data_IF_906694324658
#
_entry.id   IF_906694324658
#
_cell.length_a   1.000
_cell.length_b   1.000
_cell.length_c   1.000
_cell.angle_alpha   90.00
_cell.angle_beta   90.00
_cell.angle_gamma   90.00
#
_symmetry.space_group_name_H-M   'P 1'
#
loop_
_entity.id
_entity.type
_entity.pdbx_description
1 polymer ?
#
# COMPACT_ATOMS: atom_id res chain seq x y z
N UNK A 1 -16.43 -17.18 13.95
CA UNK A 1 -15.53 -16.25 13.47
C UNK A 1 -14.88 -16.08 12.67
N UNK A 2 -13.42 -16.62 12.13
CA UNK A 2 -12.95 -16.56 11.39
C UNK A 2 -13.10 -16.56 10.02
N UNK A 3 -13.57 -17.31 9.50
CA UNK A 3 -14.45 -17.22 8.43
C UNK A 3 -15.28 -15.88 7.51
N UNK A 4 -15.96 -14.56 8.52
CA UNK A 4 -16.37 -13.75 8.81
C UNK A 4 -15.11 -12.92 8.76
N UNK A 5 -14.40 -13.51 9.40
CA UNK A 5 -13.13 -11.78 8.72
C UNK A 5 -12.49 -11.85 7.86
N UNK A 6 -12.60 -13.53 7.51
CA UNK A 6 -11.54 -13.27 5.55
C UNK A 6 -12.52 -13.34 4.84
N UNK A 7 -14.10 -13.85 5.00
CA UNK A 7 -14.70 -13.86 3.59
C UNK A 7 -13.83 -15.35 2.55
N UNK A 8 -15.70 -15.91 2.38
CA UNK A 8 -14.82 -17.26 1.25
C UNK A 8 -14.56 -17.14 1.06
N UNK A 9 -14.33 -16.40 -0.46
CA UNK A 9 -13.41 -15.81 -1.52
C UNK A 9 -12.04 -15.64 -1.71
N UNK A 10 -11.53 -15.32 0.05
CA UNK A 10 -10.03 -14.92 0.80
C UNK A 10 -9.47 -16.15 0.63
N UNK A 11 -10.43 -17.17 1.32
CA UNK A 11 -10.22 -18.57 1.94
C UNK A 11 -9.04 -19.22 1.06
N UNK A 12 -8.80 -19.40 -0.22
CA UNK A 12 -7.78 -19.73 -0.69
C UNK A 12 -6.54 -19.51 -0.79
N UNK A 13 -6.77 -17.72 -0.23
CA UNK A 13 -4.79 -17.10 0.17
C UNK A 13 -4.73 -17.66 1.38
N UNK A 14 -5.75 -18.36 2.43
CA UNK A 14 -4.99 -18.95 3.84
C UNK A 14 -4.54 -20.13 3.88
N UNK A 15 -3.53 -20.26 4.84
CA UNK A 15 -2.69 -21.52 5.25
C UNK A 15 -3.03 -21.59 6.29
N UNK A 16 -3.76 -22.98 6.99
CA UNK A 16 -3.32 -23.41 8.48
C UNK A 16 -2.43 -23.89 8.70
N UNK A 17 -1.35 -23.75 9.70
CA UNK A 17 -0.28 -24.04 9.86
C UNK A 17 -0.30 -24.84 10.85
N UNK A 18 -0.05 -25.98 11.13
CA UNK A 18 0.09 -26.83 12.28
C UNK A 18 1.74 -27.00 12.70
N UNK A 19 1.85 -26.80 13.92
CA UNK A 19 3.44 -26.61 14.92
C UNK A 19 3.34 -27.47 16.11
N UNK A 20 4.61 -27.40 16.78
CA UNK A 20 4.81 -28.25 17.64
C UNK A 20 4.81 -29.84 17.75
N UNK A 21 5.09 -30.45 16.25
CA UNK A 21 5.26 -31.83 16.07
C UNK A 21 6.36 -32.73 16.65
N UNK A 22 7.40 -32.18 17.31
CA UNK A 22 8.38 -32.88 18.12
C UNK A 22 7.75 -32.92 19.43
N UNK A 23 6.93 -32.03 19.89
CA UNK A 23 6.16 -32.22 20.92
C UNK A 23 4.95 -33.91 21.76
N UNK A 24 4.70 -33.96 20.46
CA UNK A 24 3.81 -35.40 20.29
C UNK A 24 4.27 -36.40 19.53
N UNK A 25 3.81 -37.72 19.72
CA UNK A 25 4.17 -38.84 18.66
C UNK A 25 3.47 -38.87 17.44
N UNK A 26 3.97 -39.10 16.47
CA UNK A 26 3.87 -38.79 14.65
C UNK A 26 2.15 -39.08 14.80
N UNK A 27 1.77 -40.15 15.35
CA UNK A 27 0.58 -40.84 15.20
C UNK A 27 -0.58 -40.04 16.06
N UNK A 28 -0.27 -39.35 17.15
CA UNK A 28 -1.10 -38.55 18.05
C UNK A 28 -1.37 -37.58 17.50
N UNK A 29 -0.48 -37.11 16.59
CA UNK A 29 -0.38 -35.30 15.66
C UNK A 29 -1.01 -35.84 15.00
N UNK A 30 -1.21 -37.05 14.44
CA UNK A 30 -1.74 -37.34 12.90
C UNK A 30 -2.97 -37.97 13.10
N UNK A 31 -3.32 -38.01 13.89
CA UNK A 31 -5.04 -37.91 14.67
C UNK A 31 -5.25 -36.93 14.56
N UNK A 32 -5.30 -35.98 15.29
CA UNK A 32 -5.38 -34.47 15.67
C UNK A 32 -5.51 -33.77 14.60
N UNK A 33 -4.61 -34.08 13.77
CA UNK A 33 -4.52 -33.10 12.26
C UNK A 33 -6.14 -33.56 11.26
N UNK A 34 -6.11 -35.01 11.61
CA UNK A 34 -6.82 -35.44 10.76
C UNK A 34 -8.32 -35.07 11.46
N UNK A 35 -8.67 -34.82 12.99
CA UNK A 35 -9.25 -34.00 13.84
C UNK A 35 -9.78 -32.78 12.92
N UNK A 36 -8.94 -31.94 13.22
CA UNK A 36 -8.83 -30.59 12.20
C UNK A 36 -8.80 -30.26 11.16
N UNK A 37 -8.62 -31.54 10.30
CA UNK A 37 -9.12 -31.27 8.86
C UNK A 37 -10.68 -31.52 8.17
N UNK A 38 -11.33 -32.45 9.50
CA UNK A 38 -12.86 -33.03 9.36
C UNK A 38 -13.56 -32.66 9.78
N UNK A 39 -13.66 -32.30 10.91
CA UNK A 39 -14.76 -31.57 12.11
C UNK A 39 -14.85 -29.99 11.20
N UNK A 40 -16.80 -30.47 11.44
CA UNK A 40 -17.32 -29.36 10.84
C UNK A 40 -17.37 -27.80 11.76
N UNK A 41 -17.18 -28.09 12.81
CA UNK A 41 -16.72 -26.85 13.40
C UNK A 41 -15.53 -26.40 13.96
N UNK A 42 -14.55 -26.98 13.07
CA UNK A 42 -13.18 -26.79 13.09
C UNK A 42 -12.19 -26.12 11.63
N UNK A 43 -11.29 -26.92 11.26
CA UNK A 43 -10.84 -26.57 9.94
C UNK A 43 -11.43 -27.04 8.47
N UNK A 44 -12.44 -27.60 8.47
CA UNK A 44 -13.03 -28.08 7.40
C UNK A 44 -14.09 -27.22 6.39
N UNK A 45 -14.87 -26.37 6.97
CA UNK A 45 -15.16 -25.56 6.22
C UNK A 45 -14.34 -24.78 5.83
N UNK A 46 -13.09 -24.40 6.17
CA UNK A 46 -12.28 -23.28 6.08
C UNK A 46 -11.57 -23.99 4.55
N UNK A 47 -10.98 -25.18 4.92
CA UNK A 47 -10.60 -26.12 3.70
C UNK A 47 -11.21 -26.60 2.49
N UNK A 48 -12.50 -26.73 2.44
CA UNK A 48 -13.55 -27.10 1.92
C UNK A 48 -13.27 -25.70 0.90
N UNK A 49 -13.03 -23.97 1.47
CA UNK A 49 -13.12 -23.29 0.69
C UNK A 49 -11.57 -23.04 0.40
N UNK A 50 -11.03 -24.18 0.14
CA UNK A 50 -9.51 -24.04 -0.94
C UNK A 50 -8.32 -23.33 0.31
N UNK A 51 -8.75 -23.00 1.13
CA UNK A 51 -7.70 -23.05 1.92
C UNK A 51 -6.50 -24.33 2.54
N UNK A 52 -5.49 -24.03 2.81
CA UNK A 52 -4.28 -25.52 2.41
C UNK A 52 -3.63 -25.43 4.14
N UNK A 53 -4.19 -26.71 4.06
CA UNK A 53 -3.07 -27.11 6.05
C UNK A 53 -1.71 -27.85 5.53
N UNK A 54 -0.89 -27.21 6.21
CA UNK A 54 0.67 -27.15 6.34
C UNK A 54 1.42 -27.91 7.38
N UNK A 55 1.75 -29.24 7.39
CA UNK A 55 2.68 -29.09 8.57
C UNK A 55 4.05 -28.03 8.96
N UNK A 56 4.50 -27.45 9.58
CA UNK A 56 5.57 -26.67 10.48
C UNK A 56 6.19 -27.34 11.17
N UNK A 57 7.55 -28.14 10.90
CA UNK A 57 8.63 -28.91 11.68
C UNK A 57 9.67 -28.04 12.11
N UNK A 58 9.50 -26.31 12.67
CA UNK A 58 10.71 -25.44 13.22
C UNK A 58 11.65 -26.01 12.54
N UNK A 59 11.80 -25.51 11.00
CA UNK A 59 13.31 -25.53 10.50
C UNK A 59 12.93 -24.65 8.81
N UNK A 60 13.87 -24.31 8.59
CA UNK A 60 13.50 -23.14 7.83
C UNK A 60 12.84 -23.37 6.17
N UNK A 61 13.15 -24.92 5.87
CA UNK A 61 12.67 -25.52 4.78
C UNK A 61 11.19 -25.26 4.74
N UNK A 62 10.82 -25.46 6.11
CA UNK A 62 9.23 -25.96 6.34
C UNK A 62 8.46 -24.43 5.97
N UNK A 63 8.78 -23.38 6.45
CA UNK A 63 8.58 -22.43 6.26
C UNK A 63 8.53 -21.62 5.12
N UNK A 64 9.61 -22.07 4.22
CA UNK A 64 9.94 -21.36 3.01
C UNK A 64 8.78 -22.38 2.00
N UNK A 65 8.82 -23.54 2.58
CA UNK A 65 7.58 -23.76 1.43
C UNK A 65 5.83 -23.45 1.83
N UNK A 66 5.48 -22.84 3.36
CA UNK A 66 4.63 -21.98 3.26
C UNK A 66 4.67 -20.67 2.62
N UNK A 67 5.77 -19.96 2.72
CA UNK A 67 5.59 -18.89 2.01
C UNK A 67 5.72 -19.13 0.30
N UNK A 68 5.85 -20.17 -0.25
CA UNK A 68 5.78 -20.70 -1.62
C UNK A 68 4.56 -20.61 -2.11
N UNK A 69 4.12 -21.05 -1.11
CA UNK A 69 2.41 -21.09 -1.65
C UNK A 69 1.69 -19.78 -1.30
N UNK A 70 2.17 -18.83 -0.44
CA UNK A 70 1.54 -17.80 -0.24
C UNK A 70 2.33 -16.77 -1.42
N UNK A 71 3.13 -16.66 -2.11
CA UNK A 71 3.85 -15.98 -2.97
C UNK A 71 3.26 -15.23 -4.13
N UNK A 72 2.66 -17.01 -4.71
CA UNK A 72 1.80 -17.15 -6.11
C UNK A 72 0.31 -16.43 -5.25
N UNK A 73 0.13 -16.08 -5.10
CA UNK A 73 -1.32 -16.00 -4.86
C UNK A 73 -1.55 -14.73 -5.17
N UNK A 74 -2.76 -14.51 -6.04
CA UNK A 74 -3.24 -12.99 -6.00
C UNK A 74 -3.70 -12.38 -4.99
N UNK A 75 -2.97 -10.93 -4.38
CA UNK A 75 -4.16 -10.41 -3.08
C UNK A 75 -5.04 -10.10 -3.35
N UNK A 76 -5.90 -10.07 -1.98
CA UNK A 76 -7.16 -9.86 -2.19
C UNK A 76 -7.43 -8.90 -0.67
N UNK A 77 -8.51 -8.53 -0.91
CA UNK A 77 -8.87 -7.76 0.69
C UNK A 77 -9.70 -8.37 1.16
N UNK A 78 -9.93 -8.77 2.57
CA UNK A 78 -10.03 -9.25 3.43
C UNK A 78 -11.90 -8.60 3.71
N UNK A 79 -12.59 -9.68 3.88
CA UNK A 79 -14.23 -8.95 4.14
C UNK A 79 -14.33 -7.95 5.00
N UNK A 80 -13.69 -8.36 6.83
CA UNK A 80 -13.65 -7.44 7.56
C UNK A 80 -12.91 -6.01 6.86
N UNK A 81 -11.74 -5.77 5.74
CA UNK A 81 -11.52 -4.84 5.39
C UNK A 81 -12.34 -4.16 4.65
N UNK A 82 -12.60 -4.59 3.72
CA UNK A 82 -13.92 -4.09 2.61
C UNK A 82 -15.00 -3.47 3.26
N UNK A 83 -15.48 -4.58 4.78
CA UNK A 83 -16.66 -3.67 5.33
C UNK A 83 -15.80 -2.29 5.90
N UNK A 84 -14.90 -2.14 6.72
CA UNK A 84 -14.27 -1.67 7.15
C UNK A 84 -14.31 0.08 6.43
N UNK A 85 -13.56 -0.32 5.02
CA UNK A 85 -13.25 0.84 4.40
C UNK A 85 -14.00 1.23 3.27
N UNK A 86 -14.59 0.33 2.85
CA UNK A 86 -15.26 0.41 1.57
C UNK A 86 -16.45 0.58 1.88
N UNK A 87 -17.32 -0.21 3.08
CA UNK A 87 -18.74 0.40 3.18
C UNK A 87 -18.83 0.56 4.19
N UNK A 88 -17.64 1.47 4.94
CA UNK A 88 -18.03 2.42 6.19
C UNK A 88 -18.21 2.23 7.03
N UNK A 89 -18.58 0.57 7.50
CA UNK A 89 -19.03 0.05 9.10
C UNK A 89 -18.14 0.12 10.19
N UNK A 90 -18.81 0.38 10.85
CA UNK A 90 -17.65 0.25 12.71
C UNK A 90 -17.13 -0.83 12.52
N UNK A 91 -16.51 -1.37 13.25
CA UNK A 91 -15.49 -2.46 13.45
C UNK A 91 -16.67 -3.81 14.22
N UNK A 92 -17.84 -3.31 15.47
CA UNK A 92 -18.79 -3.43 16.06
C UNK A 92 -20.36 -4.19 14.97
N UNK A 93 -20.02 -3.44 13.69
CA UNK A 93 -21.19 -3.76 13.10
C UNK A 93 -20.88 -4.74 11.50
N UNK A 94 -19.32 -5.44 11.15
CA UNK A 94 -18.64 -6.00 10.55
C UNK A 94 -19.03 -7.02 11.15
N UNK A 95 -19.24 -8.31 9.82
CA UNK A 95 -19.94 -9.54 9.83
C UNK A 95 -19.29 -10.76 11.10
N UNK A 96 -17.98 -10.58 10.95
CA UNK A 96 -16.56 -10.78 11.92
C UNK A 96 -17.51 -10.11 13.72
N UNK A 97 -17.26 -8.84 13.65
CA UNK A 97 -17.67 -8.12 15.13
C UNK A 97 -19.22 -8.80 15.65
N UNK A 98 -20.06 -8.81 14.52
CA UNK A 98 -21.40 -9.23 14.90
C UNK A 98 -21.43 -11.16 15.30
N UNK A 99 -20.80 -11.35 15.02
CA UNK A 99 -20.40 -12.85 15.12
C UNK A 99 -19.75 -13.32 16.59
N UNK A 100 -18.40 -12.17 16.92
CA UNK A 100 -17.88 -12.18 18.12
C UNK A 100 -18.97 -11.88 19.32
N UNK A 101 -19.70 -10.81 18.98
CA UNK A 101 -20.52 -10.34 19.74
C UNK A 101 -21.79 -11.37 20.10
N UNK A 102 -22.36 -12.50 19.51
CA UNK A 102 -23.20 -13.61 19.75
C UNK A 102 -22.18 -14.17 20.54
N UNK A 103 -21.04 -14.64 19.98
CA UNK A 103 -20.27 -15.86 20.52
C UNK A 103 -19.89 -15.64 22.14
N UNK A 104 -19.40 -14.19 22.14
CA UNK A 104 -19.74 -13.63 23.90
C UNK A 104 -20.92 -13.70 24.84
N UNK A 105 -22.02 -13.33 24.24
CA UNK A 105 -23.02 -13.15 24.92
C UNK A 105 -23.58 -14.89 25.24
N UNK A 106 -23.41 -16.05 24.25
CA UNK A 106 -23.77 -17.22 24.94
C UNK A 106 -22.73 -17.50 25.15
N UNK A 107 -21.59 -17.50 25.43
CA UNK A 107 -20.04 -17.78 26.47
C UNK A 107 -20.65 -17.32 27.54
N UNK A 108 -21.67 -16.20 27.89
CA UNK A 108 -21.33 -15.41 29.00
C UNK A 108 -22.78 -16.14 29.57
N UNK A 109 -23.88 -16.46 28.69
CA UNK A 109 -24.77 -17.53 29.17
C UNK A 109 -24.43 -18.94 29.67
N UNK A 110 -23.70 -19.08 28.85
CA UNK A 110 -23.30 -20.62 29.41
C UNK A 110 -22.63 -20.84 31.29
N UNK A 111 -21.27 -19.75 30.97
CA UNK A 111 -20.97 -19.16 32.74
C UNK A 111 -21.82 -18.97 33.33
N UNK A 112 -22.96 -18.39 33.38
CA UNK A 112 -23.88 -17.96 34.08
C UNK A 112 -25.04 -19.53 34.73
N UNK A 113 -25.14 -20.35 33.67
CA UNK A 113 -25.88 -21.47 34.23
C UNK A 113 -25.01 -22.23 34.58
N UNK A 114 -23.56 -22.52 34.20
CA UNK A 114 -22.48 -23.28 35.00
C UNK A 114 -22.02 -22.56 36.44
N UNK A 115 -22.64 -20.99 36.74
CA UNK A 115 -22.79 -20.78 37.99
C UNK A 115 -24.09 -20.87 39.27
N UNK A 116 -24.59 -21.11 38.36
CA UNK A 116 -26.36 -21.27 39.01
C UNK A 116 -26.23 -22.66 39.68
N UNK A 117 -25.83 -23.77 38.22
CA UNK A 117 -25.22 -25.40 38.65
C UNK A 117 -25.08 -25.34 40.06
N UNK A 118 -23.43 -24.86 39.87
CA UNK A 118 -22.13 -24.89 40.93
C UNK A 118 -22.92 -24.44 42.22
N UNK A 119 -23.79 -23.19 42.08
CA UNK A 119 -24.40 -22.86 43.46
C UNK A 119 -25.54 -23.73 44.05
N UNK A 120 -25.71 -24.52 43.42
CA UNK A 120 -27.31 -25.19 43.52
C UNK A 120 -26.17 -26.73 44.27
N UNK A 121 -25.80 -27.52 43.97
CA UNK A 121 -24.58 -28.23 44.64
C UNK A 121 -24.03 -28.10 45.81
N UNK A 122 -23.62 -26.43 45.40
CA UNK A 122 -23.03 -26.23 46.85
C UNK A 122 -23.96 -25.91 48.27
N UNK A 123 -25.12 -25.79 48.09
CA UNK A 123 -26.34 -25.90 49.30
C UNK A 123 -26.46 -27.40 49.51
N UNK A 124 -26.45 -27.98 48.76
CA UNK A 124 -26.79 -29.75 48.47
C UNK A 124 -25.63 -30.53 49.53
N UNK A 125 -24.60 -29.92 49.14
CA UNK A 125 -23.11 -29.92 50.33
C UNK A 125 -23.21 -29.28 51.30
N UNK A 126 -23.90 -28.20 51.56
CA UNK A 126 -23.78 -27.91 52.88
C UNK A 126 -24.97 -28.34 53.79
N UNK A 127 -26.35 -29.12 52.96
CA UNK A 127 -26.66 -29.69 53.32
C UNK A 127 -26.64 -31.24 53.94
N UNK A 128 -25.78 -32.00 53.15
CA UNK A 128 -24.77 -32.91 53.12
C UNK A 128 -23.75 -33.26 54.45
N UNK A 129 -23.10 -31.62 55.01
CA UNK A 129 -22.46 -31.56 55.83
C UNK A 129 -20.94 -32.12 55.11
N UNK A 130 -21.34 -32.35 53.87
CA UNK A 130 -19.67 -32.73 53.06
C UNK A 130 -18.47 -31.84 52.61
N UNK A 131 -17.92 -31.48 53.55
CA UNK A 131 -16.69 -30.21 53.84
C UNK A 131 -15.73 -30.16 52.55
N UNK A 132 -15.50 -31.23 52.03
CA UNK A 132 -14.53 -31.87 50.84
C UNK A 132 -15.33 -31.26 49.61
N UNK A 133 -16.46 -31.82 49.29
CA UNK A 133 -17.14 -31.46 48.15
C UNK A 133 -17.82 -30.10 48.13
N UNK A 134 -18.20 -29.32 49.40
CA UNK A 134 -17.83 -27.90 49.45
C UNK A 134 -16.88 -27.11 49.19
N UNK A 135 -15.80 -27.26 49.37
CA UNK A 135 -14.43 -26.80 49.11
C UNK A 135 -13.74 -26.94 47.80
N UNK A 136 -14.09 -28.08 46.93
CA UNK A 136 -13.89 -27.98 45.70
C UNK A 136 -14.65 -27.47 44.70
N UNK A 137 -16.19 -26.96 44.39
CA UNK A 137 -17.43 -26.21 44.22
C UNK A 137 -17.03 -24.92 45.27
N UNK A 138 -16.35 -24.56 45.75
CA UNK A 138 -16.21 -22.88 45.76
C UNK A 138 -15.08 -22.60 44.83
N UNK A 139 -13.85 -23.99 44.95
CA UNK A 139 -12.65 -23.12 43.91
C UNK A 139 -13.55 -23.12 42.45
N UNK A 140 -14.33 -24.08 42.06
CA UNK A 140 -15.12 -24.32 40.84
C UNK A 140 -15.84 -22.56 40.44
N UNK A 141 -16.51 -22.54 41.95
CA UNK A 141 -17.02 -21.06 41.61
C UNK A 141 -16.27 -19.85 40.94
N UNK A 142 -15.55 -19.48 42.28
CA UNK A 142 -14.37 -18.66 42.67
C UNK A 142 -13.59 -18.70 41.14
N UNK A 143 -12.76 -19.59 40.20
CA UNK A 143 -12.54 -19.69 38.50
C UNK A 143 -13.65 -19.33 38.09
N UNK A 144 -14.91 -19.69 37.84
CA UNK A 144 -15.70 -19.37 36.82
C UNK A 144 -15.88 -17.69 37.26
N UNK A 145 -15.96 -17.01 38.15
CA UNK A 145 -16.96 -15.87 38.46
C UNK A 145 -15.36 -15.01 38.23
N UNK A 146 -14.13 -15.64 38.36
CA UNK A 146 -12.98 -15.07 37.76
C UNK A 146 -12.84 -15.01 36.63
N UNK A 147 -13.78 -15.76 36.33
CA UNK A 147 -13.57 -16.14 34.15
C UNK A 147 -14.46 -14.77 33.65
N UNK A 148 -15.75 -14.96 34.48
CA UNK A 148 -16.60 -14.07 34.11
C UNK A 148 -16.04 -12.09 33.99
N UNK A 149 -15.39 -12.22 35.02
CA UNK A 149 -14.38 -10.61 35.05
C UNK A 149 -13.72 -10.39 34.39
N UNK A 150 -12.90 -11.24 33.89
CA UNK A 150 -12.24 -11.32 33.28
C UNK A 150 -12.52 -11.01 31.27
N UNK A 151 -13.16 -12.26 30.93
CA UNK A 151 -14.04 -11.62 29.88
C UNK A 151 -14.87 -10.48 29.78
N UNK A 152 -15.20 -9.67 30.88
CA UNK A 152 -15.90 -8.48 30.96
C UNK A 152 -14.72 -7.35 30.99
N UNK A 153 -13.72 -7.11 31.37
CA UNK A 153 -12.65 -6.41 31.68
C UNK A 153 -12.19 -6.59 30.34
N UNK A 154 -11.79 -7.76 29.63
CA UNK A 154 -10.78 -7.73 28.17
C UNK A 154 -11.33 -7.00 27.03
N UNK A 155 -13.13 -7.42 27.32
CA UNK A 155 -14.25 -6.50 26.60
C UNK A 155 -13.91 -4.62 27.03
N UNK A 156 -13.73 -4.49 27.86
CA UNK A 156 -13.96 -2.73 28.10
C UNK A 156 -12.26 -2.65 27.53
N UNK A 157 -11.36 -3.13 27.91
CA UNK A 157 -10.03 -2.76 27.51
C UNK A 157 -9.90 -2.60 25.95
N UNK A 158 -10.58 -3.64 25.44
CA UNK A 158 -10.29 -3.58 23.89
C UNK A 158 -10.77 -2.70 23.12
N UNK A 159 -12.36 -2.35 23.59
CA UNK A 159 -13.34 -1.39 23.31
C UNK A 159 -12.55 0.35 23.44
N UNK A 160 -11.70 0.62 24.52
CA UNK A 160 -11.17 1.81 25.00
C UNK A 160 -10.01 1.82 23.94
N UNK A 161 -9.30 0.99 23.88
CA UNK A 161 -8.06 0.86 23.06
C UNK A 161 -8.25 1.11 21.48
N UNK A 162 -9.16 0.52 21.27
CA UNK A 162 -9.46 0.50 19.83
C UNK A 162 -9.92 1.90 19.69
N UNK A 163 -11.04 2.75 20.35
CA UNK A 163 -11.41 3.97 20.46
C UNK A 163 -10.42 5.11 20.41
N UNK A 164 -9.45 4.95 20.82
CA UNK A 164 -8.01 5.75 20.99
C UNK A 164 -7.00 5.49 19.66
N UNK A 165 -7.02 4.28 19.65
CA UNK A 165 -6.08 3.99 18.06
C UNK A 165 -6.80 4.72 17.13
N UNK A 166 -8.08 4.38 17.03
CA UNK A 166 -9.15 5.25 15.68
C UNK A 166 -8.70 6.60 15.74
N UNK A 167 -8.84 7.26 16.77
CA UNK A 167 -8.85 8.57 16.82
C UNK A 167 -6.98 9.52 16.61
N UNK A 168 -6.20 8.28 16.66
CA UNK A 168 -4.71 8.30 16.88
C UNK A 168 -4.54 8.48 15.16
N UNK A 169 -4.88 7.31 14.76
CA UNK A 169 -5.11 7.11 13.16
C UNK A 169 -5.66 8.52 12.27
N UNK A 170 -6.76 8.85 12.87
CA UNK A 170 -7.63 9.81 11.94
C UNK A 170 -6.75 11.01 12.41
N UNK A 171 -6.41 11.76 13.05
CA UNK A 171 -5.27 12.51 13.31
C UNK A 171 -4.05 12.58 12.35
N UNK A 172 -3.39 11.22 12.28
CA UNK A 172 -2.14 11.18 11.59
C UNK A 172 -2.95 11.26 10.15
N UNK A 173 -3.97 10.08 9.68
CA UNK A 173 -4.78 10.67 8.38
C UNK A 173 -5.01 11.91 7.85
N UNK A 174 -5.17 12.75 8.88
CA UNK A 174 -5.49 13.84 7.98
C UNK A 174 -4.11 15.34 8.49
N UNK A 175 -3.38 14.96 8.79
CA UNK A 175 -2.15 15.62 9.14
C UNK A 175 -1.40 15.18 7.50
N UNK A 176 -1.30 13.74 7.55
CA UNK A 176 -0.71 13.44 6.22
C UNK A 176 -1.23 14.25 4.57
N UNK A 177 -3.22 14.20 4.89
CA UNK A 177 -4.00 14.83 4.04
C UNK A 177 -3.22 15.99 3.61
N UNK A 178 -2.98 17.23 4.91
CA UNK A 178 -2.72 18.44 4.49
C UNK A 178 -1.28 18.51 4.14
N UNK A 179 -0.49 17.54 4.54
CA UNK A 179 0.77 17.68 3.76
C UNK A 179 1.05 17.56 2.37
N UNK A 180 0.04 16.41 2.12
CA UNK A 180 0.40 15.98 0.77
C UNK A 180 -0.79 17.40 -0.36
N UNK A 181 -1.51 18.00 0.46
CA UNK A 181 -2.13 18.96 -0.32
C UNK A 181 -1.42 20.67 -0.53
N UNK A 182 -0.75 20.45 0.50
CA UNK A 182 0.70 21.89 0.71
C UNK A 182 1.56 21.45 -0.43
N UNK A 183 2.16 20.32 -0.40
CA UNK A 183 2.99 20.03 -1.62
C UNK A 183 2.42 19.92 -3.02
N UNK A 184 0.88 19.80 -3.27
CA UNK A 184 0.69 19.70 -4.43
C UNK A 184 0.33 21.23 -5.04
N UNK A 185 -0.25 21.87 -3.96
CA UNK A 185 -0.24 23.54 -4.14
C UNK A 185 1.13 24.17 -4.16
N UNK A 186 2.04 23.98 -3.68
CA UNK A 186 3.72 24.32 -4.07
C UNK A 186 4.07 23.67 -5.43
N UNK A 187 3.59 22.56 -5.85
CA UNK A 187 4.17 21.95 -7.50
C UNK A 187 3.46 22.69 -7.97
N UNK A 188 2.18 23.26 -8.36
CA UNK A 188 1.78 23.46 -8.95
C UNK A 188 2.17 25.00 -9.20
N UNK A 189 1.87 25.80 -8.09
CA UNK A 189 2.49 27.40 -8.22
C UNK A 189 4.07 27.24 -8.91
N UNK A 190 4.74 26.58 -8.76
CA UNK A 190 6.60 26.68 -9.20
C UNK A 190 6.44 25.79 -10.72
N UNK A 191 5.45 25.14 -10.90
CA UNK A 191 4.71 25.04 -12.49
C UNK A 191 4.34 26.28 -13.13
N UNK A 192 3.20 26.79 -12.71
CA UNK A 192 2.76 28.34 -13.59
C UNK A 192 3.93 29.11 -13.72
N UNK A 193 5.29 29.55 -12.42
CA UNK A 193 6.31 30.52 -12.24
C UNK A 193 7.25 29.72 -13.27
N UNK A 194 7.64 28.64 -13.63
CA UNK A 194 7.84 28.23 -14.97
C UNK A 194 7.27 28.46 -15.83
N UNK A 195 6.04 28.24 -16.16
CA UNK A 195 5.61 28.59 -17.51
C UNK A 195 5.68 29.92 -17.25
N UNK A 196 5.74 31.02 -16.90
CA UNK A 196 5.74 32.18 -17.00
C UNK A 196 6.70 32.42 -17.39
N UNK A 197 7.93 32.40 -17.14
CA UNK A 197 9.23 32.22 -17.18
C UNK A 197 9.55 31.72 -18.67
N UNK A 198 8.91 30.27 -19.02
CA UNK A 198 9.51 30.05 -20.81
C UNK A 198 8.39 31.60 -21.48
N UNK A 199 7.41 31.96 -21.67
CA UNK A 199 6.70 32.82 -22.20
C UNK A 199 8.20 34.01 -22.34
N UNK A 200 8.20 34.08 -21.38
CA UNK A 200 9.19 35.67 -21.63
C UNK A 200 10.52 35.15 -22.21
N UNK A 201 11.18 34.56 -21.81
CA UNK A 201 12.52 34.16 -22.50
C UNK A 201 11.75 33.94 -24.42
N UNK A 202 10.57 32.64 -24.52
CA UNK A 202 10.03 32.61 -26.23
C UNK A 202 10.06 34.46 -26.61
N UNK A 203 9.44 35.36 -25.75
CA UNK A 203 9.43 36.49 -26.09
C UNK A 203 10.44 37.45 -26.29
N UNK A 204 11.32 37.47 -25.54
CA UNK A 204 13.19 37.76 -25.15
C UNK A 204 13.45 37.14 -26.52
N UNK A 205 13.92 35.93 -27.09
CA UNK A 205 14.42 35.30 -28.44
C UNK A 205 13.65 36.11 -29.53
N UNK A 206 12.38 35.89 -29.38
CA UNK A 206 11.62 36.84 -30.61
C UNK A 206 11.82 37.92 -31.03
N UNK A 207 11.98 38.93 -29.95
CA UNK A 207 12.86 39.99 -29.96
C UNK A 207 14.06 40.15 -30.68
N UNK A 208 14.87 39.46 -30.01
CA UNK A 208 16.00 39.24 -30.37
C UNK A 208 16.31 39.12 -31.64
N UNK A 209 15.55 37.95 -32.46
CA UNK A 209 15.19 37.39 -33.39
C UNK A 209 14.90 38.54 -34.61
N UNK A 210 14.12 39.29 -34.46
CA UNK A 210 13.46 40.26 -35.27
C UNK A 210 14.43 41.21 -35.24
N UNK A 211 15.13 41.78 -34.07
CA UNK A 211 16.22 42.63 -34.43
C UNK A 211 17.42 42.65 -35.45
N UNK A 212 17.68 40.78 -35.44
CA UNK A 212 18.96 40.55 -36.13
C UNK A 212 18.55 40.34 -37.83
N UNK A 213 17.19 39.78 -38.01
CA UNK A 213 16.30 40.26 -39.47
C UNK A 213 16.25 41.71 -39.82
N UNK A 214 16.22 42.86 -38.92
CA UNK A 214 16.12 43.98 -39.70
C UNK A 214 17.76 44.67 -39.97
N UNK A 215 18.40 44.08 -38.91
CA UNK A 215 20.00 44.92 -39.19
C UNK A 215 20.34 43.92 -40.71
N UNK A 216 20.23 42.69 -41.09
CA UNK A 216 20.10 41.87 -42.07
C UNK A 216 20.15 42.77 -42.81
N UNK A 217 18.71 43.13 -43.04
CA UNK A 217 17.75 44.08 -44.11
C UNK A 217 18.12 45.41 -44.43
N UNK A 218 19.38 46.21 -43.64
CA UNK A 218 19.86 47.27 -43.36
C UNK A 218 21.48 46.70 -44.03
N UNK A 219 21.99 45.42 -43.86
CA UNK A 219 22.93 45.65 -44.59
C UNK A 219 23.26 45.19 -45.66
N UNK A 220 22.52 44.60 -46.12
CA UNK A 220 21.90 44.19 -47.83
C UNK A 220 21.05 45.28 -48.78
N UNK A 221 20.91 46.33 -48.13
CA UNK A 221 20.27 47.44 -48.73
C UNK A 221 21.52 48.50 -48.74
N UNK A 222 22.48 48.34 -47.87
CA UNK A 222 23.94 48.90 -47.56
C UNK A 222 24.59 48.60 -48.82
N UNK A 223 24.30 47.51 -48.68
CA UNK A 223 25.53 46.41 -50.13
C UNK A 223 24.85 46.81 -51.45
N UNK A 224 23.44 46.89 -51.50
CA UNK A 224 22.92 47.37 -52.57
C UNK A 224 23.28 48.66 -53.44
N UNK A 225 23.37 49.71 -52.07
CA UNK A 225 23.37 50.87 -52.76
C UNK A 225 24.82 51.65 -53.03
N UNK A 226 25.76 50.77 -52.39
CA UNK A 226 27.53 50.49 -52.83
C UNK A 226 27.45 49.71 -54.23
N UNK A 227 26.48 48.82 -54.48
CA UNK A 227 26.28 47.79 -55.79
C UNK A 227 26.04 49.05 -56.83
N UNK A 228 24.89 50.04 -57.01
CA UNK A 228 24.89 50.96 -57.79
C UNK A 228 25.54 52.32 -57.85
N UNK A 229 25.82 52.46 -56.20
CA UNK A 229 26.99 53.52 -56.74
C UNK A 229 28.51 53.02 -57.37
N UNK A 230 28.70 52.11 -57.17
CA UNK A 230 30.21 50.98 -57.60
C UNK A 230 29.59 51.25 -59.71
N UNK A 231 28.96 50.67 -59.67
CA UNK A 231 28.44 50.74 -61.36
C UNK A 231 28.49 52.44 -61.84
N UNK A 232 27.93 53.41 -60.84
CA UNK A 232 28.21 54.71 -61.67
C UNK A 232 29.79 55.42 -61.50
N UNK A 233 30.81 54.49 -60.79
CA UNK A 233 32.34 54.88 -60.61
C UNK A 233 33.55 54.02 -61.74
N UNK A 234 33.11 52.89 -62.33
CA UNK A 234 33.85 52.56 -63.40
C UNK A 234 33.40 52.13 -64.45
N UNK A 235 32.40 53.67 -65.17
CA UNK A 235 32.50 54.33 -66.39
C UNK A 235 33.43 55.01 -67.22
N UNK A 236 34.52 54.91 -66.81
CA UNK A 236 35.65 56.12 -67.43
C UNK A 236 36.72 55.14 -67.07
N UNK A 237 37.54 55.00 -67.88
CA UNK A 237 39.05 54.60 -67.77
C UNK A 237 39.36 53.05 -67.96
N UNK A 238 39.25 52.36 -69.12
CA UNK A 238 40.10 51.68 -70.28
C UNK A 238 39.61 51.43 -71.72
N UNK A 239 39.79 52.79 -72.43
CA UNK A 239 40.18 52.32 -73.76
C UNK A 239 41.18 52.91 -74.62
N UNK A 240 42.33 52.62 -73.96
CA UNK A 240 43.66 53.09 -75.04
C UNK A 240 44.92 52.05 -73.77
N UNK A 241 45.80 51.08 -74.23
CA UNK A 241 45.87 50.59 -75.84
C UNK A 241 45.48 49.06 -75.98
N UNK A 242 45.02 48.91 -76.84
CA UNK A 242 45.50 47.32 -78.07
C UNK A 242 46.84 47.12 -78.45
N UNK A 243 47.36 46.49 -78.22
CA UNK A 243 49.14 45.98 -79.02
C UNK A 243 50.74 46.23 -77.77
N UNK A 244 50.73 45.74 -77.38
CA UNK A 244 51.98 45.14 -78.00
C UNK A 244 52.32 43.67 -76.74
N UNK A 245 53.04 42.32 -77.58
CA UNK A 245 54.14 41.58 -77.12
C UNK A 245 53.47 40.87 -75.85
N UNK A 246 53.37 39.81 -75.86
CA UNK A 246 54.38 38.50 -75.80
C UNK A 246 54.87 37.94 -74.30
N UNK A 247 54.28 36.67 -74.07
CA UNK A 247 55.23 35.89 -73.39
C UNK A 247 55.42 35.26 -71.90
N UNK A 248 54.86 34.25 -71.89
CA UNK A 248 55.12 33.06 -70.59
C UNK A 248 54.46 33.26 -69.62
N UNK A 249 53.75 32.04 -68.90
CA UNK A 249 53.93 30.84 -68.63
C UNK A 249 54.03 30.83 -67.11
N UNK A 250 53.34 29.72 -66.63
CA UNK A 250 53.88 28.95 -65.57
C UNK A 250 53.07 29.09 -64.14
N UNK A 251 52.54 28.28 -63.62
CA UNK A 251 52.23 27.55 -62.29
C UNK A 251 51.66 27.93 -61.16
N UNK A 252 51.05 26.92 -60.99
CA UNK A 252 50.68 26.57 -59.60
C UNK A 252 49.46 28.06 -58.09
N UNK A 253 48.52 27.05 -58.31
CA UNK A 253 48.32 25.73 -57.05
C UNK A 253 47.88 25.73 -55.72
N UNK A 254 46.41 25.24 -55.55
CA UNK A 254 46.11 25.49 -53.76
C UNK A 254 45.81 26.04 -53.32
N UNK A 255 44.67 26.23 -52.47
CA UNK A 255 44.04 25.54 -52.11
C UNK A 255 43.37 26.13 -50.64
N UNK A 256 42.59 25.52 -50.23
CA UNK A 256 41.47 25.68 -49.01
C UNK A 256 42.28 25.91 -47.36
N UNK A 257 41.47 26.47 -46.71
CA UNK A 257 40.84 25.77 -45.46
C UNK A 257 40.23 26.80 -44.83
N UNK A 258 39.29 26.05 -44.24
CA UNK A 258 38.84 26.43 -43.06
C UNK A 258 38.06 28.17 -42.46
#
# INVERSE_FOLDING_TARGET
>A
MFRKLCGDETLKNVVIVTNMWGEVTLERGAARELELATDDLLFKPVLSNGARMVRHSNIVSSAEAVLLYLIHNRPRALQIQQELVDDGKDISETAAGQELARELVELEKKHREQLAEVQKELKEAMKAKDTQTKKELEHVRKTLEDSIAKVENDRLRLSEEYAEEKKRTDIRVQEVMNTLKEERESRAQREQELSRLIQDLERETRISAAEREDLLAQIESLQNQQREGFFLGLGKILDTAFMFASGAALLGGFGNWI
#
